data_IF_358370234785
#
_entry.id   IF_358370234785
#
_cell.length_a   1.000
_cell.length_b   1.000
_cell.length_c   1.000
_cell.angle_alpha   90.00
_cell.angle_beta   90.00
_cell.angle_gamma   90.00
#
_symmetry.space_group_name_H-M   'P 1'
#
loop_
_entity.id
_entity.type
_entity.pdbx_description
1 polymer ?
#
# COMPACT_ATOMS: atom_id res chain seq x y z
N UNK A 1 9.60 -0.94 -4.11
CA UNK A 1 9.52 0.62 -4.16
C UNK A 1 9.05 1.16 -3.08
N UNK A 2 8.73 2.62 -3.26
CA UNK A 2 8.60 3.20 -2.14
C UNK A 2 7.06 3.51 -1.70
N UNK A 3 7.04 2.97 -0.29
CA UNK A 3 5.52 3.15 0.47
C UNK A 3 5.68 4.31 1.45
N UNK A 4 6.60 5.66 1.43
CA UNK A 4 7.40 6.32 2.21
C UNK A 4 8.20 5.78 3.59
N UNK A 5 8.21 6.41 4.33
CA UNK A 5 9.50 6.87 5.33
C UNK A 5 8.90 6.17 6.75
N UNK A 6 7.66 5.37 6.96
CA UNK A 6 7.60 4.63 7.71
C UNK A 6 8.83 3.33 8.48
N UNK A 7 8.94 3.40 9.68
CA UNK A 7 10.83 2.65 9.98
C UNK A 7 10.30 0.92 8.96
N UNK A 8 9.55 0.27 8.89
CA UNK A 8 9.35 -0.95 8.57
C UNK A 8 8.88 -1.14 7.03
N UNK A 9 8.69 0.18 6.26
CA UNK A 9 8.75 0.38 4.72
C UNK A 9 10.24 0.90 4.27
N UNK A 10 11.06 1.03 5.42
CA UNK A 10 12.54 1.64 4.94
C UNK A 10 13.16 0.35 4.54
N UNK A 11 12.79 -0.71 3.46
CA UNK A 11 13.02 -2.24 3.62
C UNK A 11 13.05 -2.72 2.04
N UNK A 12 14.29 -2.49 1.56
CA UNK A 12 14.32 -2.74 -0.22
C UNK A 12 13.87 -1.80 -1.25
N UNK A 13 13.83 -0.56 -0.01
CA UNK A 13 13.53 0.81 -0.96
C UNK A 13 14.37 1.38 -2.52
N UNK A 14 13.71 1.77 -3.36
CA UNK A 14 14.67 2.23 -4.19
C UNK A 14 14.53 1.03 -5.49
N UNK A 15 15.46 0.33 -4.92
CA UNK A 15 16.47 -0.98 -5.65
C UNK A 15 16.14 -1.93 -4.97
N UNK A 16 15.47 -3.15 -5.65
CA UNK A 16 15.31 -5.03 -5.52
C UNK A 16 16.62 -5.20 -4.73
N UNK A 17 16.44 -5.80 -3.58
CA UNK A 17 17.03 -6.95 -3.42
C UNK A 17 18.50 -6.20 -2.63
N UNK A 18 18.44 -5.06 -2.34
CA UNK A 18 19.39 -3.86 -1.27
C UNK A 18 18.56 -4.44 0.15
N UNK A 19 17.61 -4.44 0.56
CA UNK A 19 17.20 -4.72 2.05
C UNK A 19 17.18 -3.60 2.74
N UNK A 20 18.46 -3.99 3.68
CA UNK A 20 18.49 -2.66 4.78
C UNK A 20 19.64 -1.82 4.40
N UNK A 21 19.70 -1.15 2.67
CA UNK A 21 20.89 -0.60 2.42
C UNK A 21 20.64 0.79 3.14
N UNK A 22 19.45 1.38 3.19
CA UNK A 22 18.59 2.74 3.44
C UNK A 22 18.38 2.74 4.86
N UNK A 23 18.15 1.64 5.60
CA UNK A 23 17.93 1.42 6.83
C UNK A 23 18.50 1.65 7.92
N UNK A 24 19.44 3.10 7.77
CA UNK A 24 19.96 3.72 9.10
C UNK A 24 19.32 3.92 10.40
N UNK A 25 20.02 3.89 11.38
CA UNK A 25 19.14 3.97 12.63
C UNK A 25 17.62 3.22 12.66
N UNK A 26 17.45 2.38 12.21
CA UNK A 26 15.91 1.73 12.22
C UNK A 26 16.20 0.46 13.08
N UNK A 27 15.86 0.05 14.15
CA UNK A 27 15.85 -1.17 14.98
C UNK A 27 15.73 -2.38 14.00
N UNK A 28 16.80 -3.03 13.84
CA UNK A 28 16.93 -4.55 12.58
C UNK A 28 15.45 -5.07 13.21
N UNK A 29 14.93 -5.44 14.31
CA UNK A 29 13.86 -6.54 14.45
C UNK A 29 12.45 -6.45 14.35
N UNK A 30 12.46 -4.84 13.45
CA UNK A 30 11.28 -4.54 13.19
C UNK A 30 11.15 -5.04 11.74
N UNK A 31 12.03 -5.40 10.82
CA UNK A 31 11.93 -6.22 9.70
C UNK A 31 12.15 -7.50 9.80
N UNK A 32 12.12 -8.63 10.70
CA UNK A 32 11.14 -9.79 11.00
C UNK A 32 10.77 -10.01 10.17
N UNK A 33 9.37 -9.09 10.27
CA UNK A 33 8.14 -9.15 9.38
C UNK A 33 7.95 -8.82 7.99
N UNK A 34 9.06 -8.46 7.87
CA UNK A 34 9.17 -7.29 6.46
C UNK A 34 9.51 -8.68 5.37
N UNK A 35 9.59 -9.24 4.05
CA UNK A 35 9.74 -9.35 2.77
C UNK A 35 9.57 -8.28 1.74
N UNK A 36 10.44 -8.75 1.06
CA UNK A 36 10.60 -8.34 -0.72
C UNK A 36 10.45 -8.97 -1.66
N UNK A 37 9.68 -9.13 -2.54
CA UNK A 37 9.81 -9.46 -4.29
C UNK A 37 9.88 -9.15 -4.89
N UNK A 38 10.94 -9.49 -6.45
CA UNK A 38 11.34 -8.70 -7.34
C UNK A 38 9.59 -8.26 -7.94
N UNK A 39 9.44 -7.21 -8.39
CA UNK A 39 8.44 -6.64 -9.51
C UNK A 39 8.71 -8.13 -10.80
N UNK A 40 7.16 -7.65 -11.42
CA UNK A 40 7.35 -9.07 -12.42
C UNK A 40 7.21 -9.97 -12.15
N UNK A 41 7.96 -10.77 -11.15
CA UNK A 41 8.28 -12.04 -10.47
C UNK A 41 7.14 -12.73 -9.54
N UNK A 42 6.32 -13.22 -10.70
CA UNK A 42 4.98 -14.18 -9.88
C UNK A 42 5.44 -15.43 -9.17
N UNK A 43 6.31 -15.89 -9.86
CA UNK A 43 6.94 -17.19 -9.36
C UNK A 43 7.40 -17.07 -7.84
N UNK A 44 8.41 -16.38 -7.71
CA UNK A 44 9.08 -15.94 -6.54
C UNK A 44 8.15 -15.45 -5.18
N UNK A 45 7.11 -14.74 -5.90
CA UNK A 45 6.22 -14.46 -4.86
C UNK A 45 5.34 -15.68 -4.33
N UNK A 46 4.63 -16.73 -5.53
CA UNK A 46 3.87 -17.93 -4.90
C UNK A 46 4.93 -18.68 -4.17
N UNK A 47 7.13 -18.67 -4.49
CA UNK A 47 7.52 -19.37 -3.27
C UNK A 47 7.46 -19.03 -2.53
N UNK A 48 7.33 -17.20 -1.89
CA UNK A 48 7.33 -16.41 -0.63
C UNK A 48 6.24 -17.35 0.37
N UNK A 49 5.37 -17.57 -0.24
CA UNK A 49 3.80 -18.15 0.08
C UNK A 49 3.69 -19.47 0.89
N UNK A 50 4.55 -20.22 -0.21
CA UNK A 50 4.80 -21.65 -0.05
C UNK A 50 5.65 -21.86 1.29
N UNK A 51 6.91 -21.23 1.57
CA UNK A 51 7.84 -21.14 2.59
C UNK A 51 7.69 -19.71 3.95
N UNK A 52 6.69 -19.28 3.89
CA UNK A 52 6.09 -18.72 4.71
C UNK A 52 5.27 -18.80 5.70
N UNK A 53 5.14 -18.97 7.11
CA UNK A 53 4.13 -19.78 7.81
C UNK A 53 2.64 -18.80 8.02
N UNK A 54 3.02 -17.49 7.54
CA UNK A 54 1.29 -16.44 7.31
C UNK A 54 1.75 -14.92 6.91
N UNK A 55 1.56 -14.73 5.53
CA UNK A 55 1.97 -13.40 4.95
C UNK A 55 0.31 -12.87 5.01
N UNK A 56 0.37 -11.35 6.13
CA UNK A 56 -0.48 -11.00 6.17
C UNK A 56 -1.06 -10.35 4.86
N UNK A 57 -0.34 -9.33 4.21
CA UNK A 57 -0.72 -9.04 2.92
C UNK A 57 0.50 -8.85 2.00
N UNK A 58 0.50 -8.22 0.47
CA UNK A 58 1.11 -7.64 -0.26
C UNK A 58 1.35 -6.41 -0.11
N UNK A 59 1.99 -5.59 -0.32
CA UNK A 59 1.57 -4.35 -0.91
C UNK A 59 2.10 -4.07 -2.09
N UNK A 60 1.80 -3.11 -3.06
CA UNK A 60 2.22 -2.82 -4.58
C UNK A 60 1.98 -1.38 -4.78
N UNK A 61 2.88 -1.34 -5.59
CA UNK A 61 2.72 0.46 -6.18
C UNK A 61 2.10 -0.14 -7.68
N UNK A 62 0.75 0.17 -8.11
CA UNK A 62 0.22 0.02 -9.48
C UNK A 62 1.14 0.21 -10.69
N UNK A 63 1.40 1.20 -10.35
CA UNK A 63 2.34 1.42 -12.25
C UNK A 63 3.68 1.08 -11.77
N UNK A 64 4.17 0.27 -10.79
CA UNK A 64 5.68 -0.77 -10.73
C UNK A 64 6.62 0.55 -9.67
N UNK A 65 7.57 0.12 -9.31
CA UNK A 65 8.60 1.20 -8.61
C UNK A 65 9.06 2.09 -9.17
N UNK A 66 9.12 2.77 -8.41
CA UNK A 66 9.60 4.37 -8.19
C UNK A 66 8.58 5.53 -9.19
N UNK A 67 6.93 5.42 -8.71
CA UNK A 67 6.28 5.82 -9.56
C UNK A 67 5.77 5.56 -11.04
N UNK A 68 6.48 4.42 -11.11
CA UNK A 68 6.57 3.83 -12.98
C UNK A 68 7.68 4.07 -13.95
N UNK A 69 8.85 4.11 -12.55
CA UNK A 69 9.70 4.24 -13.76
C UNK A 69 10.51 2.67 -13.76
N UNK A 70 10.10 2.05 -12.74
CA UNK A 70 10.29 0.22 -13.32
C UNK A 70 8.58 -0.10 -12.92
N UNK A 71 8.13 0.15 -14.52
CA UNK A 71 7.04 -0.03 -14.68
C UNK A 71 6.68 -1.91 -14.70
N UNK A 72 5.23 -2.11 -14.12
CA UNK A 72 4.94 -3.51 -13.98
C UNK A 72 4.40 -3.87 -15.47
N UNK A 73 4.80 -5.34 -15.48
CA UNK A 73 3.90 -6.10 -16.86
C UNK A 73 2.27 -5.79 -17.14
N UNK A 74 1.39 -5.61 -17.83
CA UNK A 74 0.00 -6.10 -18.05
C UNK A 74 0.12 -7.45 -17.28
N UNK A 75 -1.19 -7.27 -16.53
CA UNK A 75 -1.93 -8.02 -15.68
C UNK A 75 -1.07 -8.79 -14.67
N UNK A 76 0.04 -8.18 -14.24
CA UNK A 76 0.85 -8.52 -13.23
C UNK A 76 0.09 -8.24 -11.88
N UNK A 77 -0.47 -7.07 -11.72
CA UNK A 77 -1.62 -6.76 -10.36
C UNK A 77 -2.65 -7.61 -10.08
N UNK A 78 -3.03 -8.48 -11.19
CA UNK A 78 -4.38 -9.61 -10.95
C UNK A 78 -3.68 -10.29 -10.68
N UNK A 79 -2.62 -11.16 -11.39
CA UNK A 79 -2.03 -12.34 -11.12
C UNK A 79 -1.65 -12.25 -9.42
N UNK A 80 -1.13 -11.30 -8.99
CA UNK A 80 -0.77 -11.01 -7.41
C UNK A 80 -1.80 -11.03 -6.12
N UNK A 81 -3.04 -10.18 -7.11
CA UNK A 81 -4.70 -10.23 -6.12
C UNK A 81 -5.11 -11.62 -6.18
N UNK A 82 -4.70 -12.55 -7.04
CA UNK A 82 -5.77 -13.86 -7.39
C UNK A 82 -4.84 -14.76 -6.42
N UNK A 83 -3.27 -14.43 -6.65
CA UNK A 83 -2.62 -15.30 -5.69
C UNK A 83 -2.59 -14.67 -3.85
N UNK A 84 -2.55 -13.64 -3.78
CA UNK A 84 -3.33 -13.50 -2.26
C UNK A 84 -4.27 -13.87 -2.14
N UNK A 85 -5.50 -13.89 -2.66
CA UNK A 85 -6.72 -14.28 -2.41
C UNK A 85 -6.45 -15.53 -2.08
N UNK A 86 -5.77 -16.76 -3.13
CA UNK A 86 -5.52 -18.14 -2.97
C UNK A 86 -4.76 -18.23 -1.48
N UNK A 87 -3.83 -17.16 -1.12
CA UNK A 87 -3.50 -18.01 0.20
C UNK A 87 -3.93 -17.10 1.46
N UNK A 88 -5.40 -16.10 1.69
CA UNK A 88 -5.94 -15.97 2.50
C UNK A 88 -5.12 -14.02 3.04
N UNK A 89 -4.22 -13.92 2.02
CA UNK A 89 -3.24 -12.86 2.15
C UNK A 89 -4.27 -11.29 2.08
N UNK A 90 -4.32 -10.30 2.52
CA UNK A 90 -4.66 -8.72 1.92
C UNK A 90 -3.55 -8.18 0.41
N UNK A 91 -4.22 -7.89 -0.40
CA UNK A 91 -3.41 -6.80 -1.30
C UNK A 91 -4.18 -5.39 -0.98
N UNK A 92 -3.09 -4.81 -0.94
CA UNK A 92 -2.88 -3.26 -0.95
C UNK A 92 -2.15 -2.77 -1.72
N UNK A 93 -3.04 -1.63 -1.96
CA UNK A 93 -2.88 -0.66 -3.70
C UNK A 93 -2.04 0.39 -3.00
N UNK A 94 -1.05 0.70 -3.17
CA UNK A 94 -0.44 1.89 -2.94
C UNK A 94 -0.91 2.99 -3.51
N UNK A 95 -1.60 3.50 -4.00
CA UNK A 95 -2.36 4.45 -4.96
C UNK A 95 -2.07 5.86 -4.81
N UNK A 96 -1.00 6.44 -4.03
CA UNK A 96 -0.69 7.69 -3.63
C UNK A 96 -0.10 8.18 -4.91
N UNK A 97 0.49 7.81 -5.81
CA UNK A 97 0.48 8.68 -7.12
C UNK A 97 -0.36 8.90 -8.05
N UNK A 98 -0.94 7.40 -8.39
CA UNK A 98 -1.58 6.96 -8.84
C UNK A 98 -3.43 7.15 -9.34
N UNK A 99 -3.54 7.25 -8.49
CA UNK A 99 -5.23 7.58 -8.17
C UNK A 99 -5.47 9.00 -8.67
N UNK A 100 -6.38 8.69 -9.45
CA UNK A 100 -7.00 10.45 -10.08
C UNK A 100 -6.19 11.24 -10.88
N UNK A 101 -4.96 10.28 -10.95
CA UNK A 101 -3.56 10.63 -12.16
C UNK A 101 -4.60 9.81 -13.38
N UNK A 102 -4.30 8.37 -13.36
CA UNK A 102 -4.13 7.19 -14.40
C UNK A 102 -5.91 7.30 -14.88
N UNK A 103 -6.28 7.09 -14.13
CA UNK A 103 -8.06 7.10 -13.69
C UNK A 103 -8.92 7.73 -12.86
N UNK A 104 -10.03 8.04 -12.74
CA UNK A 104 -11.32 8.27 -12.09
C UNK A 104 -11.50 7.63 -10.60
N UNK A 105 -11.37 5.97 -11.53
CA UNK A 105 -11.35 4.83 -10.17
C UNK A 105 -9.96 4.71 -10.29
N UNK A 106 -9.03 5.10 -10.16
CA UNK A 106 -7.09 4.70 -9.44
C UNK A 106 -6.65 3.85 -10.47
N UNK A 107 -5.56 3.55 -10.24
CA UNK A 107 -4.81 2.62 -10.84
C UNK A 107 -5.51 1.07 -10.86
N UNK A 108 -6.24 0.64 -9.73
CA UNK A 108 -6.80 -0.30 -9.62
C UNK A 108 -8.26 -0.39 -10.93
N UNK A 109 -9.00 0.64 -11.24
CA UNK A 109 -9.34 0.60 -12.21
C UNK A 109 -8.77 0.52 -13.71
N UNK A 110 -7.75 1.51 -13.64
CA UNK A 110 -7.22 1.13 -14.98
C UNK A 110 -6.11 0.36 -15.54
N UNK A 111 -5.56 -1.05 -14.00
CA UNK A 111 -5.05 -2.33 -14.49
C UNK A 111 -5.61 -3.25 -14.35
N UNK A 112 -7.19 -2.79 -13.92
CA UNK A 112 -8.06 -4.10 -13.88
C UNK A 112 -7.68 -5.16 -12.74
N UNK A 113 -7.88 -4.89 -11.78
CA UNK A 113 -7.94 -5.63 -10.36
C UNK A 113 -8.74 -4.92 -9.29
N UNK A 114 -8.72 -5.48 -8.11
CA UNK A 114 -9.62 -5.01 -7.02
C UNK A 114 -8.76 -5.25 -5.48
N UNK A 115 -8.45 -4.35 -5.16
CA UNK A 115 -7.40 -4.69 -3.98
C UNK A 115 -8.45 -4.60 -2.83
N UNK A 116 -7.76 -5.09 -1.45
CA UNK A 116 -8.73 -5.26 -0.08
C UNK A 116 -8.58 -3.73 0.29
N UNK A 117 -7.56 -3.21 0.28
CA UNK A 117 -7.08 -2.02 0.47
C UNK A 117 -6.42 -1.17 0.23
N UNK A 118 -7.12 0.34 -0.37
CA UNK A 118 -6.22 1.31 -1.21
C UNK A 118 -5.85 2.52 -0.49
N UNK A 119 -4.69 2.74 -0.30
CA UNK A 119 -4.09 4.00 -0.12
C UNK A 119 -3.78 5.07 -0.70
N UNK A 120 -4.33 6.37 -0.19
CA UNK A 120 -4.28 7.23 -1.22
C UNK A 120 -3.61 8.64 -0.78
N UNK A 121 -3.20 9.82 -1.48
CA UNK A 121 -2.55 10.99 -1.28
C UNK A 121 -2.27 11.52 -2.33
N UNK A 122 -1.53 12.44 -1.99
CA UNK A 122 -0.75 13.33 -3.47
C UNK A 122 -2.23 14.05 -3.62
N UNK A 123 -2.32 13.83 -5.10
CA UNK A 123 -3.72 13.97 -5.84
C UNK A 123 -4.98 14.21 -4.92
N UNK A 124 -5.53 13.71 -4.38
CA UNK A 124 -6.36 13.73 -3.17
C UNK A 124 -6.80 15.02 -2.74
N UNK A 125 -5.25 15.41 -2.24
CA UNK A 125 -5.42 16.84 -1.57
C UNK A 125 -5.29 18.24 -2.43
N UNK A 126 -4.97 17.97 -3.80
CA UNK A 126 -5.12 19.31 -4.23
C UNK A 126 -4.28 20.36 -3.89
N UNK A 127 -2.83 19.72 -3.12
CA UNK A 127 -1.84 20.70 -2.71
C UNK A 127 -1.83 20.50 -1.44
N UNK A 128 -2.74 20.44 -0.59
CA UNK A 128 -3.09 20.36 0.81
C UNK A 128 -2.53 19.22 1.66
N UNK A 129 -1.64 20.19 2.37
CA UNK A 129 -1.13 18.37 3.61
C UNK A 129 -2.27 17.97 4.37
N UNK A 130 -2.35 16.36 5.04
CA UNK A 130 -2.98 15.74 5.61
C UNK A 130 -4.01 15.34 4.62
N UNK A 131 -3.86 15.40 3.27
CA UNK A 131 -4.43 14.44 2.52
C UNK A 131 -3.90 13.00 2.15
N UNK A 132 -4.53 12.22 2.89
CA UNK A 132 -4.32 10.92 3.12
C UNK A 132 -5.69 10.29 3.38
N UNK A 133 -5.95 9.03 2.47
CA UNK A 133 -7.14 7.90 2.89
C UNK A 133 -6.45 6.87 2.72
N UNK A 134 -7.39 5.69 3.76
CA UNK A 134 -7.40 4.49 3.50
C UNK A 134 -8.31 4.33 3.19
N UNK A 135 -8.59 3.65 1.88
CA UNK A 135 -9.83 2.61 1.88
C UNK A 135 -10.03 1.33 1.49
N UNK A 136 -10.87 0.96 1.41
CA UNK A 136 -11.07 -0.63 0.95
C UNK A 136 -12.47 -1.36 1.19
N UNK A 137 -12.45 -2.37 1.71
CA UNK A 137 -13.31 -3.83 1.59
C UNK A 137 -13.85 -3.03 3.35
N UNK A 138 -15.50 -3.30 3.16
CA UNK A 138 -16.04 -2.64 4.79
C UNK A 138 -15.85 -3.49 6.07
N UNK A 139 -15.19 -5.15 5.83
CA UNK A 139 -14.82 -5.87 6.23
C UNK A 139 -13.61 -5.94 7.25
N UNK A 140 -13.02 -5.38 6.34
CA UNK A 140 -11.56 -4.78 6.85
C UNK A 140 -11.64 -3.35 7.18
N UNK A 141 -12.16 -2.36 6.83
CA UNK A 141 -12.06 -0.97 7.62
C UNK A 141 -13.15 -0.71 8.84
N UNK A 142 -13.89 -1.98 9.47
CA UNK A 142 -14.48 -1.84 10.70
C UNK A 142 -13.25 -2.51 12.07
N UNK A 143 -12.02 -2.89 11.54
CA UNK A 143 -11.14 -2.49 12.24
C UNK A 143 -10.40 -1.60 12.82
N UNK A 144 -10.39 -0.48 11.52
CA UNK A 144 -9.95 0.52 12.12
C UNK A 144 -10.83 1.44 13.30
N UNK A 145 -9.96 2.36 14.09
CA UNK A 145 -10.78 2.84 14.94
C UNK A 145 -9.65 4.20 15.61
N UNK A 146 -10.21 5.26 15.59
CA UNK A 146 -9.74 6.76 16.46
C UNK A 146 -10.68 6.28 17.72
N UNK A 147 -9.62 6.84 18.65
CA UNK A 147 -9.88 6.86 20.23
C UNK A 147 -9.86 5.66 21.17
N UNK A 148 -9.89 5.13 21.73
CA UNK A 148 -10.02 4.36 22.89
C UNK A 148 -11.34 3.24 22.62
N UNK A 149 -11.40 1.97 22.13
CA UNK A 149 -12.26 1.48 21.82
C UNK A 149 -12.25 0.04 22.17
N UNK A 150 -12.87 -0.39 22.47
CA UNK A 150 -13.00 -2.11 22.74
C UNK A 150 -12.72 -3.00 21.78
N UNK A 151 -11.85 -3.92 21.98
CA UNK A 151 -11.65 -5.20 20.79
C UNK A 151 -10.20 -5.07 20.31
N UNK A 152 -10.39 -5.96 19.16
CA UNK A 152 -8.72 -6.22 18.10
C UNK A 152 -9.01 -5.01 17.11
N UNK A 153 -8.48 -3.96 17.16
CA UNK A 153 -8.52 -2.61 16.58
C UNK A 153 -7.22 -2.31 16.41
N UNK A 154 -6.91 -1.76 14.69
CA UNK A 154 -5.84 -0.57 14.34
C UNK A 154 -6.44 0.34 14.99
N UNK A 155 -5.30 1.00 15.98
CA UNK A 155 -5.58 2.41 15.97
C UNK A 155 -5.37 3.16 15.03
N UNK A 156 -5.95 4.05 14.08
CA UNK A 156 -5.27 4.83 13.40
C UNK A 156 -6.47 6.39 13.97
N UNK A 157 -5.40 7.82 13.86
CA UNK A 157 -6.37 8.45 14.26
C UNK A 157 -5.13 10.06 14.00
N UNK A 158 -5.17 11.03 13.61
CA UNK A 158 -4.24 12.18 13.57
C UNK A 158 -5.06 13.76 13.86
N UNK A 159 -4.74 14.67 14.77
CA UNK A 159 -5.36 15.81 14.61
C UNK A 159 -5.69 16.45 13.91
N UNK A 160 -5.52 16.53 12.77
CA UNK A 160 -5.54 17.37 11.63
C UNK A 160 -6.35 16.48 10.53
N UNK A 161 -6.24 15.14 10.56
CA UNK A 161 -6.81 14.23 9.50
C UNK A 161 -8.38 14.75 9.40
N UNK A 162 -8.85 14.59 8.14
CA UNK A 162 -9.89 15.28 7.55
C UNK A 162 -10.12 16.80 8.12
N UNK A 163 -9.26 17.76 8.42
CA UNK A 163 -9.81 18.81 8.68
C UNK A 163 -10.23 19.63 7.36
N UNK A 164 -11.07 20.84 7.74
CA UNK A 164 -12.18 21.17 6.52
C UNK A 164 -11.56 21.92 5.56
N UNK A 165 -10.00 22.43 5.39
CA UNK A 165 -9.56 22.59 4.60
C UNK A 165 -9.22 22.02 3.12
N UNK A 166 -8.73 20.78 3.72
CA UNK A 166 -8.31 20.00 2.87
C UNK A 166 -9.02 18.74 2.25
N UNK A 167 -10.30 19.18 3.26
CA UNK A 167 -11.51 18.10 2.67
C UNK A 167 -12.62 18.82 1.46
N UNK A 168 -12.35 20.35 1.38
CA UNK A 168 -13.20 20.95 0.95
C UNK A 168 -12.17 21.10 -0.38
N UNK A 169 -10.60 21.26 -0.63
CA UNK A 169 -9.99 21.34 -1.64
C UNK A 169 -10.28 19.79 -2.40
N UNK A 170 -10.31 18.98 -1.59
CA UNK A 170 -10.53 17.61 -2.45
C UNK A 170 -11.93 17.31 -2.91
N UNK A 171 -13.21 17.83 -2.48
CA UNK A 171 -14.46 17.73 -2.80
C UNK A 171 -14.52 18.87 -3.83
N UNK A 172 -14.07 19.80 -4.06
CA UNK A 172 -14.40 20.62 -5.06
C UNK A 172 -13.42 20.60 -6.18
N UNK A 173 -12.33 20.16 -6.30
CA UNK A 173 -11.42 20.93 -7.62
C UNK A 173 -12.19 19.64 -8.89
#
# INVERSE_FOLDING_TARGET
SYHGWSDQLVYDMHVPGTKLLESHGIPKSIFKWMDSCPPNDIETLRQMFKEKRKVAAVIIEPMGGESGANPVRPGFNKEVEELCHENGALLISDEVVCAFRLHMGGGQAYYGYTPDLSVFGKIVGHGYPSAAAIGGKEEIMRFCAAGVSGGKRAYSGGTIAANPLTCAAAYHA
#
